data_IF_001590348839
#
_entry.id   IF_001590348839
#
_cell.length_a   1.000
_cell.length_b   1.000
_cell.length_c   1.000
_cell.angle_alpha   90.00
_cell.angle_beta   90.00
_cell.angle_gamma   90.00
#
_symmetry.space_group_name_H-M   'P 1'
#
loop_
_entity.id
_entity.type
_entity.pdbx_description
1 polymer ?
#
# COMPACT_ATOMS: atom_id res chain seq x y z
N UNK A 1 2.99 5.59 -6.76
CA UNK A 1 4.62 5.01 -6.19
C UNK A 1 4.98 3.97 -6.32
N UNK A 2 5.70 3.95 -7.08
CA UNK A 2 6.55 2.67 -7.85
C UNK A 2 7.25 2.19 -6.50
N UNK A 3 7.91 1.00 -6.90
CA UNK A 3 8.90 0.32 -6.07
C UNK A 3 10.48 1.50 -5.90
N UNK A 4 11.12 1.20 -6.87
CA UNK A 4 12.07 2.79 -6.70
C UNK A 4 12.02 3.74 -6.04
N UNK A 5 10.47 4.38 -6.30
CA UNK A 5 10.41 5.72 -5.40
C UNK A 5 10.03 5.36 -4.20
N UNK A 6 9.66 4.03 -3.80
CA UNK A 6 9.10 3.41 -2.20
C UNK A 6 11.16 3.70 -1.52
N UNK A 7 11.65 2.71 -2.47
CA UNK A 7 13.07 2.43 -1.98
C UNK A 7 13.95 3.56 -1.46
N UNK A 8 14.02 5.11 -2.35
CA UNK A 8 14.26 5.91 -2.36
C UNK A 8 14.09 6.60 -0.96
N UNK A 9 12.19 7.05 -1.08
CA UNK A 9 11.32 7.38 0.39
C UNK A 9 12.17 6.67 1.46
N UNK A 10 12.36 5.94 1.51
CA UNK A 10 13.25 4.96 2.90
C UNK A 10 14.65 4.63 2.89
N UNK A 11 15.38 5.28 2.40
CA UNK A 11 16.73 4.85 2.43
C UNK A 11 17.39 6.36 2.98
N UNK A 12 17.02 7.40 1.83
CA UNK A 12 17.62 8.54 2.33
C UNK A 12 19.14 8.52 2.12
N UNK A 13 19.76 9.85 2.93
CA UNK A 13 20.86 9.59 2.80
C UNK A 13 21.63 8.74 3.89
N UNK A 14 20.86 8.13 4.91
CA UNK A 14 21.38 7.12 5.91
C UNK A 14 21.09 5.29 5.97
N UNK A 15 20.73 5.67 4.56
CA UNK A 15 20.65 3.93 3.92
C UNK A 15 19.52 3.63 5.00
N UNK A 16 18.55 3.63 5.55
CA UNK A 16 18.01 3.51 6.45
C UNK A 16 16.79 2.17 6.03
N UNK A 17 16.34 1.17 6.60
CA UNK A 17 15.25 0.27 6.27
C UNK A 17 13.85 0.75 6.83
N UNK A 18 13.71 1.66 7.77
CA UNK A 18 12.61 1.89 8.08
C UNK A 18 12.65 3.28 7.98
N UNK A 19 11.52 4.21 8.00
CA UNK A 19 10.85 5.83 8.16
C UNK A 19 9.60 5.60 8.42
N UNK A 20 9.54 6.69 9.60
CA UNK A 20 8.24 7.10 10.04
C UNK A 20 7.72 8.11 8.75
N UNK A 21 6.52 8.11 7.94
CA UNK A 21 5.95 8.85 6.73
C UNK A 21 4.50 9.48 6.97
N UNK A 22 3.94 9.38 8.05
CA UNK A 22 2.93 9.82 8.69
C UNK A 22 2.41 9.47 10.44
N UNK A 23 1.14 9.80 10.52
CA UNK A 23 0.85 9.68 12.03
C UNK A 23 0.48 8.21 11.96
N UNK A 24 1.28 7.45 13.10
CA UNK A 24 1.08 5.66 12.66
C UNK A 24 1.51 4.96 11.85
N UNK A 25 2.06 5.55 10.62
CA UNK A 25 2.29 5.35 9.51
C UNK A 25 3.53 5.23 9.35
N UNK A 26 4.62 3.95 8.81
CA UNK A 26 5.87 3.94 8.49
C UNK A 26 5.60 3.19 7.07
N UNK A 27 7.31 3.45 6.55
CA UNK A 27 7.60 2.58 5.23
C UNK A 27 8.66 1.67 6.07
N UNK A 28 8.80 0.40 5.61
CA UNK A 28 10.16 -0.56 5.51
C UNK A 28 10.21 -1.82 4.71
N UNK A 29 11.48 -1.04 4.06
CA UNK A 29 12.10 -2.42 3.25
C UNK A 29 12.40 -3.29 3.92
N UNK A 30 11.65 -5.14 3.56
CA UNK A 30 11.92 -6.50 4.35
C UNK A 30 12.72 -7.08 3.67
N UNK A 31 12.76 -8.12 3.66
CA UNK A 31 14.10 -8.96 3.71
C UNK A 31 14.28 -9.45 2.48
N UNK A 32 12.98 -9.31 1.61
CA UNK A 32 12.54 -9.80 0.22
C UNK A 32 12.65 -8.80 -1.01
N UNK A 33 12.88 -7.15 -0.54
CA UNK A 33 12.97 -5.91 -1.28
C UNK A 33 11.76 -5.24 -1.00
N UNK A 34 10.46 -5.96 -0.85
CA UNK A 34 9.40 -5.38 -0.67
C UNK A 34 9.07 -4.51 0.10
N UNK A 35 8.89 -3.21 -0.38
CA UNK A 35 8.74 -1.88 0.32
C UNK A 35 7.04 -1.67 1.13
N UNK A 36 6.99 -2.12 2.38
CA UNK A 36 5.80 -2.43 3.20
C UNK A 36 5.37 -0.94 3.62
N UNK A 37 4.09 -0.50 3.70
CA UNK A 37 3.73 0.67 4.07
C UNK A 37 2.73 -0.44 5.47
N UNK A 38 3.16 0.38 6.25
CA UNK A 38 2.83 -0.08 7.95
C UNK A 38 2.00 1.06 8.33
N UNK A 39 0.42 1.09 8.66
CA UNK A 39 -0.42 1.73 9.64
C UNK A 39 -0.56 0.96 10.81
N UNK A 40 -0.26 1.48 11.78
CA UNK A 40 -0.74 0.63 12.91
C UNK A 40 0.20 -0.76 13.24
N UNK A 41 -0.06 -1.73 13.05
CA UNK A 41 0.21 -3.00 13.64
C UNK A 41 -0.14 -3.89 11.51
N UNK A 42 -0.65 -3.53 10.74
CA UNK A 42 -1.19 -3.89 9.87
C UNK A 42 -0.22 -2.94 8.60
N UNK A 43 0.25 -4.16 7.85
CA UNK A 43 0.86 -3.58 5.91
C UNK A 43 -0.13 -3.50 5.10
N UNK A 44 -0.38 -2.50 5.10
CA UNK A 44 -1.61 -1.85 4.20
C UNK A 44 -0.95 -2.18 2.86
N UNK A 45 -0.22 -1.83 2.39
CA UNK A 45 0.38 -1.95 1.10
C UNK A 45 1.71 -2.39 1.32
N UNK A 46 1.85 -3.74 0.17
CA UNK A 46 3.19 -4.19 0.18
C UNK A 46 3.24 -3.59 -1.53
N UNK A 47 4.92 -3.18 -1.40
CA UNK A 47 4.87 -2.85 -3.23
C UNK A 47 6.38 -3.85 -3.03
N UNK A 48 6.15 -4.43 -4.39
CA UNK A 48 7.02 -5.36 -4.87
C UNK A 48 7.83 -4.92 -6.27
N UNK A 49 9.07 -5.42 -6.34
CA UNK A 49 10.05 -5.06 -7.50
C UNK A 49 9.77 -5.28 -8.59
N UNK A 50 8.54 -6.23 -8.86
CA UNK A 50 8.01 -7.30 -10.09
C UNK A 50 6.64 -5.75 -10.48
N UNK A 51 6.57 -4.65 -9.92
CA UNK A 51 5.46 -3.76 -9.73
C UNK A 51 4.09 -4.32 -9.31
N UNK A 52 3.92 -5.57 -8.74
CA UNK A 52 2.46 -5.98 -8.34
C UNK A 52 2.55 -5.10 -6.31
N UNK A 53 1.41 -5.20 -6.42
CA UNK A 53 0.97 -4.79 -4.75
C UNK A 53 -0.07 -4.95 -4.15
N UNK A 54 0.68 -5.57 -2.79
CA UNK A 54 -0.69 -6.24 -2.01
C UNK A 54 -1.29 -4.99 -0.97
N UNK A 55 -2.76 -5.33 -1.67
CA UNK A 55 -3.50 -4.54 0.00
C UNK A 55 -4.45 -4.84 1.06
N UNK A 56 -4.19 -4.29 1.88
CA UNK A 56 -4.74 -4.91 3.01
C UNK A 56 -5.27 -3.99 4.03
N UNK A 57 -6.85 -3.87 4.34
CA UNK A 57 -7.18 -3.14 5.83
C UNK A 57 -6.80 -3.60 7.20
N UNK A 58 -6.58 -4.95 6.99
CA UNK A 58 -6.17 -5.94 8.42
C UNK A 58 -7.10 -5.71 9.24
N UNK A 59 -8.71 -5.93 8.26
CA UNK A 59 -9.88 -6.42 9.29
C UNK A 59 -10.31 -4.87 9.24
N UNK A 60 -10.03 -3.71 9.36
CA UNK A 60 -10.18 -2.13 9.76
C UNK A 60 -10.44 -1.26 8.50
N UNK A 61 -11.61 -1.91 7.48
CA UNK A 61 -12.03 -0.65 6.67
C UNK A 61 -12.41 0.69 6.97
N UNK A 62 -11.32 1.31 7.66
CA UNK A 62 -11.69 3.00 8.42
C UNK A 62 -10.73 4.22 6.91
N UNK A 63 -11.34 5.35 7.17
CA UNK A 63 -10.94 6.46 6.34
C UNK A 63 -9.75 6.64 6.45
N UNK A 64 -8.95 6.16 7.43
CA UNK A 64 -7.38 6.59 7.56
C UNK A 64 -6.94 5.00 7.16
N UNK A 65 -7.25 4.17 7.03
CA UNK A 65 -6.90 3.21 6.08
C UNK A 65 -6.95 3.02 4.36
N UNK A 66 -7.63 3.32 4.38
CA UNK A 66 -8.29 3.87 2.94
C UNK A 66 -7.56 4.58 2.45
N UNK A 67 -7.39 6.06 2.65
CA UNK A 67 -6.44 7.08 2.71
C UNK A 67 -5.00 6.55 2.60
N UNK A 68 -4.02 5.81 3.22
CA UNK A 68 -3.11 5.01 3.10
C UNK A 68 -3.13 4.29 1.85
N UNK A 69 -3.91 3.18 1.90
CA UNK A 69 -3.72 2.53 0.48
C UNK A 69 -3.83 3.44 -0.83
N UNK A 70 -4.78 4.30 -0.70
CA UNK A 70 -5.19 5.49 -2.15
C UNK A 70 -3.74 5.95 -1.91
N UNK A 71 -3.08 5.94 -0.89
CA UNK A 71 -1.87 7.24 -1.30
C UNK A 71 -0.28 6.37 -1.68
N UNK A 72 -0.36 5.18 -1.05
CA UNK A 72 0.93 4.38 -1.97
C UNK A 72 0.67 3.39 -2.82
N UNK A 73 -0.60 3.15 -3.39
CA UNK A 73 -1.06 2.05 -4.22
C UNK A 73 -1.40 2.90 -6.12
N UNK A 74 -1.07 2.11 -6.58
CA UNK A 74 -1.50 2.70 -7.96
C UNK A 74 -3.45 2.10 -8.12
N UNK A 75 -3.68 1.99 -7.24
CA UNK A 75 -5.47 2.41 -7.08
C UNK A 75 -6.25 2.75 -6.08
N UNK A 76 -7.45 3.31 -6.98
CA UNK A 76 -7.91 3.94 -6.59
C UNK A 76 -9.11 3.28 -5.35
N UNK A 77 -9.00 2.91 -4.28
CA UNK A 77 -10.12 2.21 -3.19
C UNK A 77 -11.04 3.48 -2.71
N UNK A 78 -12.36 2.96 -2.93
CA UNK A 78 -13.83 3.70 -1.97
C UNK A 78 -14.56 3.27 -1.52
N UNK A 79 -15.43 4.18 -1.07
CA UNK A 79 -16.56 3.08 -0.08
C UNK A 79 -17.94 3.72 -0.77
N UNK A 80 -18.97 2.56 -1.32
CA UNK A 80 -20.18 2.51 -1.28
C UNK A 80 -20.92 1.64 -1.09
N UNK A 81 -22.17 2.35 -0.12
CA UNK A 81 -22.57 1.17 0.70
C UNK A 81 -22.25 1.00 1.54
N UNK A 82 -20.99 1.05 2.64
CA UNK A 82 -20.62 0.38 3.57
C UNK A 82 -19.46 -0.58 3.17
N UNK A 83 -19.54 -1.00 1.79
CA UNK A 83 -18.31 -1.65 1.07
C UNK A 83 -17.60 -1.21 0.34
N UNK A 84 -16.30 -1.25 0.46
CA UNK A 84 -15.23 -1.15 -0.01
C UNK A 84 -14.78 -1.76 -1.77
N UNK A 85 -14.60 -1.00 -2.39
CA UNK A 85 -14.15 -0.85 -4.06
C UNK A 85 -12.95 -0.62 -4.94
N UNK A 86 -12.75 -1.53 -5.50
CA UNK A 86 -10.92 -1.33 -5.83
C UNK A 86 -11.70 -0.26 -7.48
N UNK A 87 -11.02 0.90 -8.18
CA UNK A 87 -11.43 0.95 -9.34
C UNK A 87 -10.27 0.43 -10.58
N UNK A 88 -10.77 -0.31 -11.57
CA UNK A 88 -9.65 -0.67 -12.31
C UNK A 88 -10.41 -0.26 -13.66
N UNK A 89 -9.64 0.74 -14.07
CA UNK A 89 -10.26 1.48 -15.70
C UNK A 89 -12.03 1.92 -14.93
N UNK A 90 -13.01 1.55 -15.80
CA UNK A 90 -14.26 1.79 -15.12
C UNK A 90 -15.05 0.67 -14.88
N UNK A 91 -13.97 -0.17 -14.42
CA UNK A 91 -14.63 -1.21 -13.59
C UNK A 91 -14.49 -1.23 -12.37
N UNK A 92 -15.39 -1.62 -11.65
CA UNK A 92 -15.20 -1.49 -9.66
C UNK A 92 -15.28 -2.93 -9.52
N UNK A 93 -14.45 -3.19 -8.02
CA UNK A 93 -14.01 -4.64 -7.97
C UNK A 93 -14.27 -4.72 -6.69
N UNK A 94 -14.74 -5.59 -5.67
CA UNK A 94 -15.04 -5.71 -4.38
C UNK A 94 -13.49 -5.75 -3.69
N UNK A 95 -13.10 -4.74 -2.98
CA UNK A 95 -12.31 -5.06 -2.37
C UNK A 95 -12.37 -5.83 -1.32
N UNK A 96 -10.77 -6.82 -1.00
CA UNK A 96 -10.51 -8.04 -0.05
C UNK A 96 -9.23 -8.18 0.61
N UNK A 97 -9.29 -7.84 1.68
CA UNK A 97 -8.12 -7.86 2.34
C UNK A 97 -6.78 -9.21 1.61
N UNK A 98 -5.53 -8.70 1.33
CA UNK A 98 -4.56 -9.78 0.70
C UNK A 98 -4.50 -9.66 -0.80
N UNK A 99 -5.74 -8.61 -1.76
CA UNK A 99 -5.69 -8.93 -2.97
C UNK A 99 -4.13 -8.20 -3.88
N UNK A 100 -4.07 -8.82 -4.68
CA UNK A 100 -2.95 -8.43 -5.50
C UNK A 100 -3.50 -7.42 -6.79
N UNK A 101 -2.45 -6.35 -6.49
CA UNK A 101 -2.82 -5.49 -7.86
C UNK A 101 -1.54 -5.02 -8.38
N UNK A 102 -1.62 -4.51 -9.52
CA UNK A 102 -0.91 -4.41 -10.64
C UNK A 102 -0.09 -5.26 -11.92
N UNK A 103 0.73 -5.14 -12.18
CA UNK A 103 1.14 -6.02 -13.49
C UNK A 103 2.58 -6.21 -12.96
N UNK A 104 2.82 -7.91 -13.29
CA UNK A 104 4.14 -8.14 -13.39
C UNK A 104 5.03 -7.06 -14.71
N UNK A 105 6.23 -6.77 -14.56
CA UNK A 105 6.80 -6.48 -15.85
C UNK A 105 8.14 -6.87 -15.83
#
# INVERSE_FOLDING_TARGET
MTHSEAVSMVRGKRNKTSRKIGNNTYAEILSDDTVAIKLHSTYVVKIRADGTYTLNSGGWQTLTTKDRINQYSPRYVYQKNFEWFVKVGDKSYPFMDGMVVGCPT
#
